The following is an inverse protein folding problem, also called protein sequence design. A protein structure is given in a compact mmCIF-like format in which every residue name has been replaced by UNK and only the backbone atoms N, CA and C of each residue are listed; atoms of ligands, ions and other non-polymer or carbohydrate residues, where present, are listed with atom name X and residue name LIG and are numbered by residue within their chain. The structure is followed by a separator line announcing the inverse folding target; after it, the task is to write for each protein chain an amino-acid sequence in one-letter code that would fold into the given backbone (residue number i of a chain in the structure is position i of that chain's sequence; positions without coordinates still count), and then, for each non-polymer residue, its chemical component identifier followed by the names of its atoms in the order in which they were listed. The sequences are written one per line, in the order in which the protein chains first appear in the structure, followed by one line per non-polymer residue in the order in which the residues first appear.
data_IF_019350525343
#
_entry.id   IF_019350525343
#
_cell.length_a   1.000
_cell.length_b   1.000
_cell.length_c   1.000
_cell.angle_alpha   90.00
_cell.angle_beta   90.00
_cell.angle_gamma   90.00
#
_symmetry.space_group_name_H-M   'P 1'
#
loop_
_entity.id
_entity.type
_entity.pdbx_description
1 polymer ?
#
# COMPACT_ATOMS: atom_id res chain seq x y z
N UNK A 1 -5.80 7.31 25.03
CA UNK A 1 -6.70 5.75 24.53
C UNK A 1 -7.77 5.68 24.16
N UNK A 2 -9.40 6.61 24.55
CA UNK A 2 -10.29 6.87 23.80
C UNK A 2 -10.31 7.16 22.44
N UNK A 3 -9.44 8.23 22.20
CA UNK A 3 -9.15 8.56 20.85
C UNK A 3 -8.92 7.83 19.79
N UNK A 4 -7.82 6.66 20.39
CA UNK A 4 -7.44 5.76 18.92
C UNK A 4 -7.95 4.58 19.10
N UNK A 5 -8.63 3.99 20.21
CA UNK A 5 -9.59 2.88 20.12
C UNK A 5 -10.67 3.16 18.39
N UNK A 6 -11.29 4.38 18.83
CA UNK A 6 -12.05 4.73 17.75
C UNK A 6 -11.89 5.01 16.73
N UNK A 7 -10.78 5.29 15.98
CA UNK A 7 -10.09 5.11 14.81
C UNK A 7 -10.02 3.87 14.62
N UNK A 8 -8.99 2.76 15.09
CA UNK A 8 -9.20 1.10 15.29
C UNK A 8 -10.37 0.78 15.07
N UNK A 9 -11.28 1.12 16.02
CA UNK A 9 -12.73 0.73 15.52
C UNK A 9 -13.57 0.87 14.32
N UNK A 10 -13.57 2.10 14.24
CA UNK A 10 -14.49 2.73 12.97
C UNK A 10 -13.70 1.94 11.90
N UNK A 11 -12.07 1.94 11.74
CA UNK A 11 -11.55 0.65 10.18
C UNK A 11 -12.16 -0.33 10.36
N UNK A 12 -11.30 -1.53 11.36
CA UNK A 12 -12.44 -2.53 11.89
C UNK A 12 -13.96 -2.93 11.29
N UNK A 13 -14.65 -1.70 11.25
CA UNK A 13 -16.26 -1.98 11.22
C UNK A 13 -16.89 -1.44 10.61
N UNK A 14 -16.27 -0.44 9.47
CA UNK A 14 -16.34 0.17 8.14
C UNK A 14 -16.49 -1.03 6.91
N UNK A 15 -17.48 -0.99 6.46
CA UNK A 15 -18.04 -2.17 5.46
C UNK A 15 -17.25 -1.68 3.79
N UNK A 16 -16.70 -0.20 4.10
CA UNK A 16 -15.73 -0.18 2.29
C UNK A 16 -14.31 -0.52 2.86
N UNK A 17 -14.03 -1.16 4.08
CA UNK A 17 -12.48 -1.43 4.45
C UNK A 17 -12.66 -2.72 4.38
N UNK A 18 -11.44 -2.96 3.76
CA UNK A 18 -10.97 -4.59 3.86
C UNK A 18 -9.44 -4.60 4.43
N UNK A 19 -9.51 -5.33 5.69
CA UNK A 19 -8.44 -5.59 6.31
C UNK A 19 -7.82 -6.72 6.13
N UNK A 20 -6.32 -7.00 5.12
CA UNK A 20 -6.13 -8.16 4.74
C UNK A 20 -4.62 -8.27 6.30
N UNK A 21 -4.76 -9.48 6.63
CA UNK A 21 -3.54 -9.57 7.46
C UNK A 21 -3.11 -11.46 7.18
N UNK A 22 -2.48 -11.58 6.37
CA UNK A 22 -1.96 -12.17 5.46
C UNK A 22 -0.70 -12.77 5.43
N UNK A 23 -0.23 -13.64 5.77
CA UNK A 23 1.22 -13.85 5.96
C UNK A 23 2.25 -13.87 4.34
N UNK A 24 1.40 -14.42 3.41
CA UNK A 24 1.44 -13.98 2.13
C UNK A 24 1.76 -12.41 1.87
N UNK A 25 1.18 -12.04 2.34
CA UNK A 25 0.91 -10.45 2.42
C UNK A 25 2.28 -9.75 2.64
N UNK A 26 2.83 -10.43 4.05
CA UNK A 26 3.85 -10.30 4.56
C UNK A 26 5.45 -10.32 3.65
N UNK A 27 5.31 -11.84 3.09
CA UNK A 27 6.08 -12.20 2.58
C UNK A 27 6.54 -10.98 1.11
N UNK A 28 5.19 -10.79 0.58
CA UNK A 28 5.58 -10.16 -0.76
C UNK A 28 5.80 -8.75 -0.89
N UNK A 29 5.70 -8.20 0.41
CA UNK A 29 6.07 -6.83 0.74
C UNK A 29 7.52 -7.17 1.45
N UNK A 30 8.07 -7.89 1.80
CA UNK A 30 9.63 -8.18 2.31
C UNK A 30 10.63 -8.62 1.22
N UNK A 31 9.19 -9.56 -0.41
CA UNK A 31 10.46 -9.39 -1.75
C UNK A 31 10.31 -8.28 -2.47
N UNK A 32 9.78 -7.09 -2.03
CA UNK A 32 9.73 -6.22 -2.93
C UNK A 32 10.62 -5.04 -1.75
N UNK A 33 10.60 -5.11 -0.71
CA UNK A 33 11.83 -4.23 0.07
C UNK A 33 12.96 -4.49 0.05
N UNK A 34 13.52 -6.04 -0.78
CA UNK A 34 14.45 -6.37 -1.13
C UNK A 34 14.85 -6.33 -2.26
N UNK A 35 13.83 -6.12 -3.48
CA UNK A 35 14.43 -5.55 -5.16
C UNK A 35 14.21 -4.18 -5.12
N UNK A 36 13.11 -3.55 -4.25
CA UNK A 36 13.32 -2.05 -4.63
C UNK A 36 13.66 -0.71 -3.62
N UNK A 37 14.17 -1.37 -2.28
CA UNK A 37 14.91 -1.15 -1.65
C UNK A 37 13.72 0.46 -0.32
N UNK A 38 12.34 -0.11 -1.33
CA UNK A 38 11.32 1.21 -0.97
C UNK A 38 11.42 1.02 1.18
N UNK A 39 10.39 2.33 1.58
CA UNK A 39 9.82 1.42 3.00
C UNK A 39 8.65 0.65 2.68
N UNK A 40 8.78 -0.32 3.81
CA UNK A 40 8.42 -1.46 4.35
C UNK A 40 6.80 -1.04 4.00
N UNK A 41 6.35 -0.06 4.18
CA UNK A 41 5.08 0.60 4.21
C UNK A 41 4.38 0.12 3.10
N UNK A 42 5.26 1.04 1.94
CA UNK A 42 4.82 1.73 0.67
C UNK A 42 4.89 0.34 -0.43
N UNK A 43 6.05 -1.24 0.67
CA UNK A 43 5.80 -2.43 -0.24
C UNK A 43 4.75 -3.25 -0.06
N UNK A 44 4.35 -2.99 1.20
CA UNK A 44 2.90 -3.03 1.81
C UNK A 44 1.62 -3.08 0.53
N UNK A 45 1.77 -1.74 0.29
CA UNK A 45 0.99 -1.05 -0.71
C UNK A 45 0.83 -1.60 -1.96
N UNK A 46 1.90 -1.61 -2.32
CA UNK A 46 2.35 -2.36 -3.43
C UNK A 46 1.78 -4.18 -3.66
N UNK A 47 2.11 -4.52 -2.72
CA UNK A 47 2.03 -6.05 -2.37
C UNK A 47 0.60 -6.02 -3.18
N UNK A 48 -0.35 -5.64 -1.94
CA UNK A 48 -1.59 -5.52 -1.70
C UNK A 48 -2.47 -5.58 -2.79
N UNK A 49 -1.41 -4.52 -3.73
CA UNK A 49 -2.40 -3.89 -5.02
C UNK A 49 -2.37 -5.02 -6.12
N UNK A 50 -1.14 -5.97 -5.51
CA UNK A 50 -0.65 -7.18 -6.62
C UNK A 50 -1.88 -8.16 -6.31
N UNK A 51 -1.74 -8.33 -5.07
CA UNK A 51 -2.54 -9.34 -4.85
C UNK A 51 -4.00 -9.73 -5.08
N UNK A 52 -4.25 -8.38 -4.98
CA UNK A 52 -5.77 -7.63 -5.32
C UNK A 52 -6.28 -7.24 -6.78
N UNK A 53 -5.44 -7.64 -7.35
CA UNK A 53 -5.51 -6.77 -8.82
C UNK A 53 -5.72 -5.19 -8.80
N UNK A 54 -5.61 -4.74 -7.84
CA UNK A 54 -5.77 -3.38 -7.44
C UNK A 54 -5.11 -2.16 -8.20
N UNK A 55 -5.14 -0.85 -7.41
CA UNK A 55 -4.42 0.26 -7.75
C UNK A 55 -3.79 1.01 -6.69
N UNK A 56 -2.46 0.54 -6.46
CA UNK A 56 -1.64 1.54 -5.39
C UNK A 56 -2.05 2.96 -5.54
N UNK A 57 -2.44 3.31 -4.62
CA UNK A 57 -2.77 4.77 -4.38
C UNK A 57 -1.45 5.75 -3.89
N UNK A 58 -0.74 6.69 -3.96
CA UNK A 58 0.27 7.63 -3.48
C UNK A 58 0.04 8.79 -3.62
N UNK A 59 -0.12 9.56 -2.53
CA UNK A 59 -0.09 10.87 -2.17
C UNK A 59 0.84 12.11 -3.57
N UNK A 60 2.23 11.57 -3.85
CA UNK A 60 2.73 12.30 -4.48
C UNK A 60 4.07 11.38 -5.32
N UNK A 61 4.38 11.66 -6.70
CA UNK A 61 5.65 10.96 -6.59
C UNK A 61 7.03 10.87 -5.77
N UNK A 62 7.65 9.72 -5.09
CA UNK A 62 8.74 10.20 -4.22
C UNK A 62 10.08 9.70 -5.25
N UNK A 63 11.24 10.11 -5.09
CA UNK A 63 11.99 9.60 -5.67
C UNK A 63 12.85 8.11 -5.69
N UNK A 64 12.23 7.49 -4.45
CA UNK A 64 12.16 5.94 -4.10
C UNK A 64 11.24 5.04 -5.77
N UNK A 65 10.59 5.65 -6.22
CA UNK A 65 9.33 5.48 -7.07
C UNK A 65 10.30 5.58 -8.20
N UNK A 66 10.56 4.60 -9.33
CA UNK A 66 11.16 4.39 -9.95
C UNK A 66 10.10 4.28 -11.58
N UNK A 67 10.67 4.39 -12.67
CA UNK A 67 9.51 4.22 -13.54
C UNK A 67 9.71 2.81 -14.29
N UNK A 68 10.75 1.92 -13.93
CA UNK A 68 10.41 0.46 -13.52
C UNK A 68 9.22 -0.01 -12.32
N UNK A 69 9.08 0.40 -11.65
CA UNK A 69 8.12 -0.18 -10.47
C UNK A 69 6.99 0.85 -11.21
N UNK A 70 6.67 2.22 -11.63
CA UNK A 70 5.02 2.16 -11.86
C UNK A 70 4.75 1.48 -13.41
N UNK A 71 5.72 0.90 -14.01
CA UNK A 71 5.59 0.03 -15.03
C UNK A 71 5.41 -1.25 -14.16
N UNK A 72 5.74 -2.39 -13.14
CA UNK A 72 5.61 -3.23 -12.72
C UNK A 72 4.21 -3.22 -11.97
N UNK A 73 3.43 -1.98 -11.57
CA UNK A 73 2.37 -2.25 -10.68
C UNK A 73 1.36 -0.71 -11.50
N UNK A 74 0.05 -1.21 -11.19
CA UNK A 74 -0.76 0.35 -11.48
C UNK A 74 -0.62 1.56 -10.47
N UNK A 75 0.29 2.09 -10.56
CA UNK A 75 0.26 3.37 -9.76
C UNK A 75 -0.47 4.51 -10.17
N UNK A 76 -0.75 5.61 -9.42
CA UNK A 76 -2.00 6.51 -9.47
C UNK A 76 -1.41 7.54 -8.60
N UNK A 77 -1.12 8.67 -8.68
CA UNK A 77 -0.48 9.99 -7.96
C UNK A 77 -1.49 10.44 -7.84
N UNK A 78 -2.03 10.95 -6.22
CA UNK A 78 -3.20 12.36 -6.01
C UNK A 78 -2.57 13.39 -6.22
N UNK A 79 -1.48 13.56 -6.37
CA UNK A 79 -0.90 15.17 -7.01
C UNK A 79 -1.06 15.40 -8.36
N UNK A 80 -1.04 14.16 -9.44
CA UNK A 80 -1.60 14.55 -10.63
C UNK A 80 -3.54 15.40 -11.08
N UNK A 81 -4.07 15.19 -9.79
CA UNK A 81 -5.91 15.55 -9.72
C UNK A 81 -5.62 17.09 -8.70
N UNK A 82 -4.99 17.34 -8.11
CA UNK A 82 -4.99 18.24 -7.27
C UNK A 82 -4.69 19.52 -8.26
#
# INVERSE_FOLDING_TARGET
MGKVLKIVEWLNGNPSIHINRSFNLDVEAAKGKMQYGLALTDCYLLALSKIRDGTAIFRKREKEITPDLERDFKILFLEDYV
#
